data_IF_420184139505
#
_entry.id   IF_420184139505
#
_cell.length_a   1.000
_cell.length_b   1.000
_cell.length_c   1.000
_cell.angle_alpha   90.00
_cell.angle_beta   90.00
_cell.angle_gamma   90.00
#
_symmetry.space_group_name_H-M   'P 1'
#
loop_
_entity.id
_entity.type
_entity.pdbx_description
1 polymer ?
#
# COMPACT_ATOMS: atom_id res chain seq x y z
N UNK A 1 17.11 12.31 3.60
CA UNK A 1 16.28 12.28 4.57
C UNK A 1 15.51 10.67 5.26
N UNK A 2 15.22 10.49 6.14
CA UNK A 2 14.12 9.42 5.97
C UNK A 2 12.74 9.98 6.21
N UNK A 3 12.28 9.35 5.67
CA UNK A 3 10.83 9.25 5.42
C UNK A 3 9.85 8.04 6.46
N UNK A 4 10.34 7.33 6.25
CA UNK A 4 9.57 6.28 7.34
C UNK A 4 11.25 5.95 8.72
N UNK A 5 10.80 6.12 9.65
CA UNK A 5 11.49 5.85 11.13
C UNK A 5 10.60 5.16 12.19
N UNK A 6 11.16 3.64 12.14
CA UNK A 6 10.91 2.52 13.11
C UNK A 6 11.79 2.27 13.99
N UNK A 7 11.09 2.45 15.61
CA UNK A 7 11.95 2.16 16.68
C UNK A 7 11.22 1.27 17.58
N UNK A 8 12.05 0.34 17.75
CA UNK A 8 11.83 -0.91 18.83
C UNK A 8 9.62 -1.42 18.44
N UNK A 9 9.54 -1.34 17.14
CA UNK A 9 7.69 -1.92 17.01
C UNK A 9 7.62 -3.19 17.23
N UNK A 10 6.19 -3.01 18.33
CA UNK A 10 5.84 -3.88 18.95
C UNK A 10 4.17 -4.63 18.91
N UNK A 11 3.57 -5.89 18.25
CA UNK A 11 2.46 -6.01 18.18
C UNK A 11 2.38 -7.39 18.66
N UNK A 12 1.60 -7.27 19.85
CA UNK A 12 1.31 -8.58 20.67
C UNK A 12 -0.45 -9.05 20.11
N UNK A 13 -0.50 -10.29 20.37
CA UNK A 13 -2.15 -10.74 19.64
C UNK A 13 -2.23 -11.65 20.80
N UNK A 14 -3.62 -11.88 21.67
CA UNK A 14 -3.97 -13.07 22.55
C UNK A 14 -3.68 -13.99 22.02
N UNK A 15 -3.24 -15.21 22.32
CA UNK A 15 -3.40 -16.92 22.18
C UNK A 15 -4.41 -16.90 21.77
N UNK A 16 -4.81 -17.54 20.52
CA UNK A 16 -6.06 -18.96 20.34
C UNK A 16 -6.93 -19.28 21.30
N UNK A 17 -7.61 -19.24 21.98
CA UNK A 17 -8.55 -19.55 22.70
C UNK A 17 -7.64 -19.92 24.05
N UNK A 18 -6.53 -19.16 24.66
CA UNK A 18 -6.46 -18.81 26.16
C UNK A 18 -6.23 -17.61 26.53
N UNK A 19 -7.31 -17.24 27.07
CA UNK A 19 -7.10 -15.42 27.63
C UNK A 19 -6.03 -15.04 28.64
N UNK A 20 -5.18 -16.27 28.93
CA UNK A 20 -3.41 -15.68 29.64
C UNK A 20 -2.55 -15.80 28.74
N UNK A 21 -2.16 -16.13 27.71
CA UNK A 21 -1.22 -16.14 27.20
C UNK A 21 -1.16 -15.17 25.74
N UNK A 22 -0.29 -14.72 25.41
CA UNK A 22 0.23 -13.65 24.28
C UNK A 22 1.27 -14.14 23.28
N UNK A 23 1.04 -13.99 22.10
CA UNK A 23 2.57 -13.86 21.17
C UNK A 23 2.75 -12.76 20.54
N UNK A 24 4.15 -12.25 20.55
CA UNK A 24 4.31 -11.29 19.58
C UNK A 24 4.16 -11.61 18.44
N UNK A 25 3.42 -10.82 17.33
CA UNK A 25 3.25 -10.91 15.85
C UNK A 25 4.53 -9.92 15.33
N UNK A 26 5.33 -8.89 15.72
CA UNK A 26 6.34 -8.06 15.56
C UNK A 26 6.94 -7.47 16.97
N UNK A 27 8.21 -8.01 16.82
CA UNK A 27 8.87 -8.09 18.29
C UNK A 27 9.78 -6.98 18.15
N UNK A 28 9.69 -6.08 18.66
CA UNK A 28 10.81 -4.79 19.05
C UNK A 28 11.62 -4.60 17.24
N UNK A 29 11.19 -4.47 16.03
CA UNK A 29 11.93 -4.35 15.01
C UNK A 29 11.98 -2.73 15.01
N UNK A 30 13.29 -2.53 14.22
CA UNK A 30 13.81 -1.15 13.94
C UNK A 30 14.62 -1.09 12.68
N UNK A 31 13.84 0.05 12.07
CA UNK A 31 14.17 0.34 10.70
C UNK A 31 14.18 1.38 10.03
N UNK A 32 14.73 2.13 8.98
CA UNK A 32 14.62 3.36 8.58
C UNK A 32 14.83 3.51 7.07
N UNK A 33 13.89 4.13 6.21
CA UNK A 33 13.37 4.27 5.11
C UNK A 33 13.73 5.40 4.67
N UNK A 34 14.30 6.11 3.48
CA UNK A 34 14.47 6.93 3.18
C UNK A 34 13.71 7.35 1.86
N UNK A 35 13.79 8.55 1.90
CA UNK A 35 13.12 9.34 0.75
C UNK A 35 13.10 8.84 -0.84
N UNK A 36 12.28 8.32 -1.76
CA UNK A 36 12.95 7.65 -2.96
C UNK A 36 13.21 6.68 -2.79
N UNK A 37 13.22 5.63 -1.46
CA UNK A 37 13.93 4.75 -2.01
C UNK A 37 12.49 3.04 -2.27
N UNK A 38 13.09 2.83 -3.20
CA UNK A 38 11.98 1.02 -2.96
C UNK A 38 12.82 0.11 -1.71
N UNK A 39 12.06 -0.18 -0.35
CA UNK A 39 11.92 -0.68 0.41
C UNK A 39 11.26 -2.49 1.00
N UNK A 40 11.98 -3.56 0.57
CA UNK A 40 11.25 -4.75 0.96
C UNK A 40 11.18 -5.29 2.25
N UNK A 41 10.40 -5.77 3.02
CA UNK A 41 10.30 -6.93 4.25
C UNK A 41 10.38 -8.05 3.83
N UNK A 42 11.41 -8.26 4.28
CA UNK A 42 11.65 -10.10 3.52
C UNK A 42 11.21 -10.76 4.84
N UNK A 43 10.49 -12.19 4.85
CA UNK A 43 10.67 -13.18 5.45
C UNK A 43 9.59 -14.42 5.31
N UNK A 44 9.62 -15.64 6.37
CA UNK A 44 8.47 -16.19 5.83
C UNK A 44 6.74 -16.05 6.20
N UNK A 45 6.23 -17.17 5.82
CA UNK A 45 4.96 -16.80 6.21
C UNK A 45 4.40 -16.74 7.20
N UNK A 46 4.01 -15.68 8.22
CA UNK A 46 3.81 -15.54 9.71
C UNK A 46 4.54 -14.83 10.64
N UNK A 47 5.62 -14.27 9.54
CA UNK A 47 7.04 -13.51 10.08
C UNK A 47 6.09 -12.45 10.28
N UNK A 48 5.32 -11.97 10.38
CA UNK A 48 4.52 -9.96 10.34
C UNK A 48 4.70 -8.96 9.63
N UNK A 49 4.93 -9.12 9.16
CA UNK A 49 4.99 -8.49 7.52
C UNK A 49 4.05 -7.66 7.22
N UNK A 50 2.96 -8.35 7.16
CA UNK A 50 1.57 -7.67 6.69
C UNK A 50 1.16 -6.99 8.25
N UNK A 51 1.32 -7.40 9.36
CA UNK A 51 0.85 -6.85 10.35
C UNK A 51 2.36 -5.22 10.71
N UNK A 52 2.99 -5.50 10.38
CA UNK A 52 4.25 -4.03 10.31
C UNK A 52 3.31 -3.25 8.92
N UNK A 53 3.09 -3.79 8.00
CA UNK A 53 2.70 -3.01 7.16
C UNK A 53 1.39 -2.02 7.25
N UNK A 54 0.56 -2.73 8.05
CA UNK A 54 -0.52 -2.26 8.90
C UNK A 54 -0.58 -1.83 10.00
N UNK A 55 0.03 -1.78 10.62
CA UNK A 55 0.86 -0.55 11.70
C UNK A 55 1.17 0.74 11.09
N UNK A 56 1.83 0.39 10.28
CA UNK A 56 2.59 2.05 9.29
C UNK A 56 1.20 2.72 8.73
N UNK A 57 0.35 2.09 8.04
CA UNK A 57 -0.70 2.36 7.07
C UNK A 57 -2.04 2.91 8.16
N UNK A 58 -1.35 2.46 9.45
CA UNK A 58 -2.71 3.35 10.87
C UNK A 58 -3.99 2.12 10.50
N UNK A 59 -3.67 1.08 10.38
CA UNK A 59 -4.89 0.29 9.98
C UNK A 59 -4.57 -0.48 11.59
N UNK A 60 -3.39 -0.85 12.21
CA UNK A 60 -3.54 -1.41 12.98
C UNK A 60 -2.59 -0.91 14.33
N UNK A 61 -3.53 -0.72 15.86
CA UNK A 61 -2.49 -0.14 16.75
C UNK A 61 -1.42 -0.91 17.09
N UNK A 62 -0.57 0.03 17.50
CA UNK A 62 1.15 0.01 17.85
C UNK A 62 1.11 -0.52 19.33
N UNK A 63 1.44 -1.83 19.74
CA UNK A 63 1.69 -2.13 21.10
C UNK A 63 3.35 -1.91 22.46
N UNK A 64 4.04 -1.24 21.24
CA UNK A 64 5.32 -0.81 21.97
C UNK A 64 6.06 -0.38 20.80
N UNK A 65 7.12 0.55 20.93
CA UNK A 65 7.40 1.59 20.38
C UNK A 65 7.07 2.40 19.47
N UNK A 66 7.69 2.83 18.34
CA UNK A 66 6.93 4.42 17.14
C UNK A 66 7.38 4.06 15.99
N UNK A 67 6.19 4.61 15.50
CA UNK A 67 6.56 4.87 14.03
C UNK A 67 6.09 5.98 13.44
N UNK A 68 6.91 6.63 12.80
CA UNK A 68 7.00 7.79 12.00
C UNK A 68 6.67 8.14 10.38
N UNK A 69 6.00 8.52 10.06
CA UNK A 69 6.02 8.88 8.53
C UNK A 69 5.52 10.25 8.04
N UNK A 70 6.95 11.03 7.15
CA UNK A 70 7.14 12.15 7.13
C UNK A 70 7.22 13.02 8.61
N UNK A 71 7.20 12.72 9.38
CA UNK A 71 7.79 13.19 10.78
C UNK A 71 6.47 12.91 11.81
N UNK A 72 5.24 12.85 10.97
CA UNK A 72 4.24 12.00 11.52
C UNK A 72 4.37 11.06 12.50
N UNK A 73 3.57 10.85 13.71
CA UNK A 73 3.68 9.78 14.55
C UNK A 73 2.41 9.07 14.11
N UNK A 74 2.40 7.97 13.68
CA UNK A 74 1.58 7.16 13.28
C UNK A 74 0.51 6.77 14.50
N UNK A 75 0.32 6.57 15.10
CA UNK A 75 -0.35 6.12 16.45
C UNK A 75 -1.70 7.30 16.47
N UNK A 76 -1.15 8.61 16.32
CA UNK A 76 -1.59 10.42 16.87
C UNK A 76 -1.81 10.78 15.83
N UNK A 77 -1.97 10.34 14.64
CA UNK A 77 -1.84 11.13 13.23
C UNK A 77 -2.58 10.18 11.79
N UNK A 78 -3.14 9.24 12.61
CA UNK A 78 -3.94 8.04 11.13
C UNK A 78 -4.27 8.94 9.84
N UNK A 79 -4.95 10.01 10.35
CA UNK A 79 -5.81 10.88 9.79
C UNK A 79 -4.93 11.00 8.41
N UNK A 80 -3.81 12.34 8.66
CA UNK A 80 -2.89 13.00 8.38
C UNK A 80 -2.08 11.67 7.19
N UNK A 81 -1.82 11.10 7.66
CA UNK A 81 -0.84 9.78 7.41
C UNK A 81 -1.65 9.13 6.17
N UNK A 82 -2.86 8.82 6.08
CA UNK A 82 -3.87 8.39 4.82
C UNK A 82 -4.13 9.54 4.07
N UNK A 83 -3.52 10.53 4.29
CA UNK A 83 -3.20 11.81 3.20
C UNK A 83 -2.43 11.33 2.38
N UNK A 84 -1.36 11.33 2.68
CA UNK A 84 0.22 11.13 2.71
C UNK A 84 1.01 9.83 2.06
N UNK A 85 -0.12 8.85 2.37
CA UNK A 85 0.31 7.39 1.81
C UNK A 85 -0.50 6.71 0.74
N UNK A 86 -0.48 6.05 -0.26
CA UNK A 86 -0.99 5.13 -0.87
C UNK A 86 -0.99 3.41 -0.62
N UNK A 87 -2.03 2.84 -0.72
CA UNK A 87 -1.87 1.41 -0.11
C UNK A 87 -2.89 0.78 -1.00
N UNK A 88 -1.98 -0.34 -1.81
CA UNK A 88 -2.37 -1.44 -2.60
C UNK A 88 -2.46 -2.64 -1.55
N UNK A 89 -4.77 -2.99 -1.56
CA UNK A 89 -4.43 -3.91 -0.13
C UNK A 89 -4.46 -5.61 -1.38
N UNK A 90 -4.39 -6.45 -0.67
CA UNK A 90 -4.37 -7.95 -1.50
C UNK A 90 -5.84 -8.11 -2.34
N UNK A 91 -6.49 -7.90 -1.19
CA UNK A 91 -7.87 -7.90 -1.77
C UNK A 91 -8.81 -6.97 -2.29
N UNK A 92 -8.50 -6.55 -3.50
CA UNK A 92 -9.56 -5.44 -3.59
C UNK A 92 -11.02 -5.90 -4.60
N UNK A 93 -12.26 -5.62 -4.18
CA UNK A 93 -13.71 -5.32 -4.11
C UNK A 93 -13.95 -4.14 -5.04
N UNK A 94 -14.67 -4.02 -5.99
CA UNK A 94 -14.59 -2.69 -6.53
C UNK A 94 -16.28 -2.91 -6.66
N UNK A 95 -16.76 -1.60 -7.34
CA UNK A 95 -18.02 -1.64 -7.75
C UNK A 95 -18.37 -1.46 -9.12
N UNK A 96 -19.02 -2.86 -9.66
CA UNK A 96 -19.13 -3.68 -10.59
C UNK A 96 -19.82 -3.02 -11.75
N UNK A 97 -20.61 -1.97 -11.36
CA UNK A 97 -21.47 -1.32 -12.16
C UNK A 97 -20.33 0.21 -12.77
N UNK A 98 -19.64 0.24 -12.09
CA UNK A 98 -18.76 1.51 -12.05
C UNK A 98 -17.59 0.89 -13.59
N UNK A 99 -17.01 1.94 -14.25
CA UNK A 99 -15.62 1.60 -15.26
C UNK A 99 -14.60 1.96 -14.60
N UNK A 100 -13.47 1.79 -14.97
CA UNK A 100 -11.99 2.41 -14.60
C UNK A 100 -11.81 3.40 -13.78
N UNK A 101 -12.40 4.97 -15.01
CA UNK A 101 -12.20 6.38 -14.59
C UNK A 101 -13.45 6.57 -13.82
N UNK A 102 -14.51 6.05 -13.23
CA UNK A 102 -15.50 5.98 -12.85
C UNK A 102 -15.25 5.86 -11.48
N UNK A 103 -14.32 4.70 -11.00
CA UNK A 103 -13.71 4.59 -9.94
C UNK A 103 -12.63 5.08 -9.12
N UNK A 104 -12.15 5.61 -10.52
CA UNK A 104 -10.97 6.46 -9.96
C UNK A 104 -11.30 8.13 -9.46
N UNK A 105 -12.15 8.57 -9.93
CA UNK A 105 -13.00 9.42 -9.66
C UNK A 105 -13.73 9.49 -8.49
N UNK A 106 -14.36 8.33 -8.09
CA UNK A 106 -15.51 8.24 -6.91
C UNK A 106 -14.36 8.24 -5.74
N UNK A 107 -12.85 7.69 -6.10
CA UNK A 107 -11.92 7.52 -4.95
C UNK A 107 -11.09 8.59 -4.39
N UNK A 108 -11.03 9.26 -5.59
CA UNK A 108 -9.98 11.21 -5.49
C UNK A 108 -11.32 11.82 -4.92
N UNK A 109 -12.69 11.58 -4.94
CA UNK A 109 -13.63 12.58 -4.13
C UNK A 109 -13.57 12.25 -2.91
N UNK A 110 -13.06 11.02 -2.18
CA UNK A 110 -12.96 10.71 -0.84
C UNK A 110 -11.82 11.21 -0.01
N UNK A 111 -10.86 11.96 -1.08
CA UNK A 111 -9.80 12.07 -0.59
C UNK A 111 -9.55 14.08 -0.83
N UNK A 112 -10.66 14.77 -1.61
CA UNK A 112 -11.28 15.49 -1.92
C UNK A 112 -10.40 16.55 -2.83
N UNK A 113 -10.12 15.01 -3.75
CA UNK A 113 -9.02 15.72 -4.96
C UNK A 113 -9.68 15.80 -6.10
N UNK A 114 -9.42 16.66 -6.57
CA UNK A 114 -9.94 16.42 -8.61
C UNK A 114 -9.01 15.75 -9.15
N UNK A 115 -8.38 14.85 -9.65
CA UNK A 115 -8.13 14.12 -10.06
C UNK A 115 -7.93 13.82 -11.91
N UNK A 116 -6.68 13.92 -12.26
CA UNK A 116 -6.65 13.29 -14.09
C UNK A 116 -6.43 12.38 -14.06
N UNK A 117 -7.80 11.47 -14.26
CA UNK A 117 -7.89 9.48 -14.66
C UNK A 117 -7.26 9.15 -15.76
N UNK A 118 -7.29 9.94 -16.78
CA UNK A 118 -6.58 9.62 -17.77
C UNK A 118 -4.80 9.40 -17.87
N UNK A 119 -4.40 10.61 -16.95
CA UNK A 119 -2.89 10.85 -16.77
C UNK A 119 -2.46 9.16 -15.71
N UNK A 120 -3.87 9.03 -14.45
CA UNK A 120 -3.42 8.04 -14.06
C UNK A 120 -3.34 6.50 -14.94
N UNK A 121 -4.01 6.38 -15.64
CA UNK A 121 -4.58 5.03 -16.32
C UNK A 121 -3.29 5.04 -17.22
N UNK A 122 -2.85 5.91 -17.90
CA UNK A 122 -1.73 5.91 -18.56
C UNK A 122 -0.29 5.45 -17.79
N UNK A 123 -0.27 6.42 -16.59
CA UNK A 123 1.42 5.72 -15.86
C UNK A 123 0.96 4.12 -15.68
N UNK A 124 -0.35 3.56 -15.61
CA UNK A 124 -0.11 2.16 -14.51
C UNK A 124 -0.63 1.05 -16.60
N UNK A 125 -0.33 1.93 -17.65
CA UNK A 125 -0.57 1.36 -18.20
C UNK A 125 -1.94 0.59 -19.45
N UNK A 126 -3.15 1.38 -18.53
CA UNK A 126 -4.31 1.17 -19.10
C UNK A 126 -5.05 1.93 -19.43
N UNK A 127 -5.32 3.24 -19.97
CA UNK A 127 -5.94 4.39 -20.62
C UNK A 127 -6.54 3.70 -21.72
N UNK A 128 -6.21 2.86 -22.57
CA UNK A 128 -7.30 1.70 -23.73
C UNK A 128 -8.63 1.44 -22.78
N UNK A 129 -8.56 0.92 -21.62
CA UNK A 129 -9.56 0.39 -21.07
C UNK A 129 -10.30 1.06 -20.26
N UNK A 130 -10.15 2.54 -20.13
CA UNK A 130 -10.62 3.17 -19.09
C UNK A 130 -12.02 3.04 -19.07
N UNK A 131 -12.96 2.54 -20.01
CA UNK A 131 -14.12 2.30 -20.25
C UNK A 131 -14.59 1.06 -19.54
N UNK A 132 -13.46 0.02 -19.32
CA UNK A 132 -13.71 -1.36 -18.77
C UNK A 132 -14.64 -1.01 -17.57
N UNK A 133 -14.98 -2.36 -17.20
CA UNK A 133 -15.01 -2.54 -15.77
C UNK A 133 -13.90 -3.76 -15.12
N UNK A 134 -14.20 -3.62 -14.17
CA UNK A 134 -13.32 -4.16 -13.23
C UNK A 134 -12.75 -5.51 -13.36
N UNK A 135 -14.37 -6.51 -13.66
CA UNK A 135 -14.35 -7.92 -13.99
C UNK A 135 -14.04 -8.23 -15.51
N UNK A 136 -13.44 -7.31 -15.92
CA UNK A 136 -13.13 -7.34 -17.82
C UNK A 136 -11.28 -7.39 -17.73
N UNK A 137 -11.19 -6.61 -16.73
CA UNK A 137 -9.76 -6.98 -16.15
C UNK A 137 -9.10 -8.34 -16.07
N UNK A 138 -7.69 -8.34 -16.72
CA UNK A 138 -7.04 -10.07 -16.51
C UNK A 138 -6.35 -9.64 -14.68
N UNK A 139 -5.97 -10.54 -14.46
CA UNK A 139 -5.05 -10.52 -12.77
C UNK A 139 -4.05 -9.11 -13.03
N UNK A 140 -3.33 -9.31 -13.91
CA UNK A 140 -1.62 -8.47 -13.49
C UNK A 140 -2.83 -7.00 -14.16
N UNK A 141 -3.35 -6.54 -15.40
CA UNK A 141 -4.44 -5.42 -15.09
C UNK A 141 -5.07 -5.29 -14.08
N UNK A 142 -5.94 -6.39 -13.02
CA UNK A 142 -5.99 -5.36 -11.82
C UNK A 142 -5.61 -4.90 -10.72
N UNK A 143 -4.17 -6.14 -10.49
CA UNK A 143 -2.98 -5.58 -9.58
C UNK A 143 -2.61 -3.80 -10.06
N UNK A 144 -2.31 -3.48 -11.55
CA UNK A 144 -2.15 -2.49 -11.88
C UNK A 144 -2.84 -1.31 -11.97
N UNK A 145 -4.53 -1.51 -11.84
CA UNK A 145 -5.25 -1.02 -11.06
C UNK A 145 -5.12 -0.38 -10.04
N UNK A 146 -5.03 -1.50 -9.12
CA UNK A 146 -5.16 -1.35 -7.50
C UNK A 146 -3.95 -0.35 -7.22
N UNK A 147 -2.64 -0.52 -7.99
CA UNK A 147 -2.15 0.65 -7.72
C UNK A 147 -2.32 2.26 -8.25
N UNK A 148 -3.09 1.99 -9.85
CA UNK A 148 -4.07 3.55 -9.61
C UNK A 148 -4.75 4.13 -9.08
N UNK A 149 -5.79 2.99 -8.08
CA UNK A 149 -6.20 3.63 -7.09
C UNK A 149 -5.81 3.98 -5.87
N UNK A 150 -4.13 3.74 -5.33
CA UNK A 150 -3.52 3.68 -4.36
C UNK A 150 -3.08 5.53 -4.80
N UNK A 151 -2.89 5.62 -5.98
CA UNK A 151 -1.96 6.73 -6.67
C UNK A 151 -3.24 8.29 -6.52
N UNK A 152 -4.54 8.07 -5.86
CA UNK A 152 -5.55 8.83 -6.48
C UNK A 152 -5.23 10.35 -5.47
N UNK A 153 -4.37 9.89 -4.39
CA UNK A 153 -4.30 11.19 -3.45
C UNK A 153 -2.78 11.95 -3.18
N UNK A 154 -2.32 11.40 -4.67
CA UNK A 154 -0.53 11.58 -4.89
C UNK A 154 0.64 11.55 -3.68
N UNK A 155 0.12 10.19 -3.31
CA UNK A 155 0.83 9.65 -2.10
C UNK A 155 2.67 10.20 -2.21
N UNK A 156 3.25 10.14 -1.03
CA UNK A 156 4.84 10.27 -0.67
C UNK A 156 5.02 8.85 -0.48
N UNK A 157 4.58 8.23 0.13
CA UNK A 157 4.89 6.74 0.04
C UNK A 157 3.92 5.79 -0.58
N UNK A 158 4.01 4.52 -1.10
CA UNK A 158 3.04 3.56 -1.77
C UNK A 158 3.55 2.36 -0.92
N UNK A 159 2.45 1.71 -0.39
CA UNK A 159 2.49 0.18 0.24
C UNK A 159 2.20 -0.34 -0.89
N UNK A 160 3.06 -1.73 -0.93
CA UNK A 160 2.23 -2.22 -1.63
C UNK A 160 2.67 -3.84 -0.85
N UNK A 161 1.22 -4.58 -0.25
CA UNK A 161 1.46 -5.55 0.11
C UNK A 161 1.32 -6.98 -0.88
N UNK A 162 2.55 -8.01 -1.03
CA UNK A 162 2.28 -8.87 -1.91
C UNK A 162 1.97 -8.80 -3.70
N UNK A 163 2.86 -7.78 -3.65
CA UNK A 163 2.21 -7.52 -5.12
C UNK A 163 1.87 -8.06 -6.54
N UNK A 164 2.76 -9.14 -6.37
CA UNK A 164 3.14 -10.03 -7.44
C UNK A 164 2.24 -11.43 -7.06
N UNK A 165 2.13 -11.71 -6.15
CA UNK A 165 1.10 -12.87 -6.14
C UNK A 165 0.26 -13.13 -6.65
N UNK A 166 -0.03 -14.73 -7.41
CA UNK A 166 -0.76 -14.81 -8.41
C UNK A 166 -0.68 -14.66 -9.75
N UNK A 167 0.42 -13.64 -10.27
CA UNK A 167 0.97 -13.25 -11.21
C UNK A 167 1.38 -14.11 -12.14
N UNK A 168 1.00 -14.23 -13.30
CA UNK A 168 2.06 -14.84 -14.28
C UNK A 168 3.98 -14.65 -14.38
N UNK A 169 4.46 -14.84 -15.03
CA UNK A 169 5.81 -14.44 -15.24
C UNK A 169 5.87 -12.86 -15.94
N UNK A 170 5.08 -12.86 -16.90
CA UNK A 170 5.17 -11.08 -17.87
C UNK A 170 4.34 -10.37 -17.08
N UNK A 171 3.21 -10.97 -16.41
CA UNK A 171 2.50 -9.96 -15.28
C UNK A 171 3.55 -9.49 -14.18
N UNK A 172 4.33 -10.01 -13.76
CA UNK A 172 5.26 -9.53 -12.54
C UNK A 172 6.12 -8.87 -13.76
N UNK A 173 6.62 -9.24 -14.74
CA UNK A 173 7.54 -8.19 -15.09
C UNK A 173 7.26 -6.85 -15.74
N UNK A 174 6.04 -6.76 -16.14
CA UNK A 174 5.31 -5.10 -15.96
C UNK A 174 4.92 -4.89 -14.68
N UNK A 175 4.34 -5.61 -13.77
CA UNK A 175 4.36 -4.61 -12.54
C UNK A 175 5.58 -4.25 -11.81
N UNK A 176 6.90 -5.08 -12.06
CA UNK A 176 8.09 -4.67 -11.06
C UNK A 176 8.68 -3.32 -12.34
N UNK A 177 8.47 -2.99 -13.66
CA UNK A 177 8.69 -2.29 -14.31
C UNK A 177 8.02 -0.97 -14.04
N UNK A 178 6.28 -1.26 -13.78
CA UNK A 178 5.65 0.13 -13.05
C UNK A 178 6.35 0.33 -11.79
N UNK A 179 6.46 -0.65 -10.79
CA UNK A 179 7.39 -0.12 -9.94
C UNK A 179 8.68 0.83 -9.80
N UNK A 180 9.35 0.74 -10.84
CA UNK A 180 10.41 0.87 -10.91
C UNK A 180 10.33 2.42 -11.48
N UNK A 181 9.16 2.97 -12.75
CA UNK A 181 9.33 3.80 -12.80
C UNK A 181 8.40 5.08 -12.30
N UNK A 182 7.62 4.22 -11.36
CA UNK A 182 6.94 5.13 -9.97
C UNK A 182 8.51 5.70 -9.11
N UNK A 183 9.15 4.73 -8.65
CA UNK A 183 10.61 5.16 -8.17
C UNK A 183 11.03 6.07 -8.55
N UNK A 184 11.48 6.01 -9.67
CA UNK A 184 12.18 7.20 -10.45
C UNK A 184 11.60 8.14 -10.41
N UNK A 185 10.02 8.69 -10.75
CA UNK A 185 9.33 9.74 -10.25
C UNK A 185 9.43 10.16 -8.98
N UNK A 186 10.53 9.80 -8.13
CA UNK A 186 11.01 10.16 -6.64
C UNK A 186 9.60 9.63 -5.48
N UNK A 187 8.66 8.06 -6.33
CA UNK A 187 7.95 7.87 -5.03
C UNK A 187 8.68 7.13 -3.82
N UNK A 188 8.78 7.11 -2.76
CA UNK A 188 9.05 6.09 -1.86
C UNK A 188 8.06 4.76 -1.94
N UNK A 189 8.93 3.87 -2.08
CA UNK A 189 7.82 2.13 -1.82
C UNK A 189 8.22 1.38 -0.96
N UNK A 190 7.19 0.89 -0.31
CA UNK A 190 7.35 -0.06 0.96
C UNK A 190 6.41 -1.42 0.44
N UNK A 191 7.31 -2.81 0.43
CA UNK A 191 6.80 -3.93 -0.25
C UNK A 191 6.87 -5.37 0.79
#
# INVERSE_FOLDING_TARGET
MNIIEVKNLLKTYPLPGNKKGSFNAVDGITFNIKLGEIYGILGPNGAGKTTTLEMLEGLKDINGGSALIDGLDVSNNAFKIKEIIGVQLQANEYFESLNLSELLILFGKLYSNDINTENLLEKVGLLPKERAKPKELSGGQKQRFSIACALVNNPKVLFLDEPTTGLDPQAKRNLWNLVRELNVGGMTIVL
#
